data_IF_445816812503
#
_entry.id   IF_445816812503
#
_cell.length_a   1.000
_cell.length_b   1.000
_cell.length_c   1.000
_cell.angle_alpha   90.00
_cell.angle_beta   90.00
_cell.angle_gamma   90.00
#
_symmetry.space_group_name_H-M   'P 1'
#
loop_
_entity.id
_entity.type
_entity.pdbx_description
1 polymer ?
#
# COMPACT_ATOMS: atom_id res chain seq x y z
N UNK A 1 27.32 3.55 -4.15
CA UNK A 1 26.25 3.24 -5.09
C UNK A 1 25.67 4.67 -4.43
N UNK A 2 24.95 4.87 -5.73
CA UNK A 2 23.82 5.81 -5.60
C UNK A 2 22.75 5.79 -5.00
N UNK A 3 22.01 6.70 -4.19
CA UNK A 3 20.62 7.04 -3.35
C UNK A 3 19.93 8.50 -3.46
N UNK A 4 18.66 8.23 -3.53
CA UNK A 4 17.75 8.95 -3.72
C UNK A 4 17.56 9.69 -2.32
N UNK A 5 17.48 10.49 -1.75
CA UNK A 5 17.80 10.82 -0.10
C UNK A 5 16.89 12.12 0.08
N UNK A 6 16.26 11.97 0.98
CA UNK A 6 15.23 13.32 1.45
C UNK A 6 15.73 14.03 2.81
N UNK A 7 16.08 15.52 2.21
CA UNK A 7 16.66 16.26 3.62
C UNK A 7 16.14 17.09 3.93
N UNK A 8 14.83 17.25 3.60
CA UNK A 8 13.49 18.11 3.68
C UNK A 8 12.50 18.32 2.89
N UNK A 9 11.57 19.03 3.48
CA UNK A 9 9.95 18.98 2.04
C UNK A 9 10.51 19.59 0.87
N UNK A 10 10.13 18.76 -0.11
CA UNK A 10 10.89 19.05 -1.80
C UNK A 10 12.08 18.77 -1.89
N UNK A 11 13.19 18.63 -0.62
CA UNK A 11 14.65 18.48 -1.57
C UNK A 11 14.75 16.72 -0.81
N UNK A 12 14.54 16.18 -2.24
CA UNK A 12 15.15 15.01 -2.51
C UNK A 12 16.42 14.91 -3.38
N UNK A 13 17.66 14.37 -3.00
CA UNK A 13 18.72 14.75 -3.71
C UNK A 13 19.41 13.16 -4.14
N UNK A 14 20.15 13.16 -5.01
CA UNK A 14 21.00 11.88 -5.70
C UNK A 14 22.14 11.93 -4.80
N UNK A 15 22.46 10.86 -3.90
CA UNK A 15 23.81 11.15 -3.53
C UNK A 15 24.61 9.65 -3.78
N UNK A 16 25.83 9.69 -3.18
CA UNK A 16 26.99 8.82 -3.55
C UNK A 16 27.17 8.45 -2.18
N UNK A 17 26.56 7.23 -1.72
CA UNK A 17 26.60 6.63 -0.27
C UNK A 17 27.68 5.12 -0.17
N UNK A 18 28.48 4.84 0.92
CA UNK A 18 29.37 3.54 0.84
C UNK A 18 28.30 2.04 0.62
N UNK A 19 28.66 1.30 -0.46
CA UNK A 19 27.58 0.17 -0.25
C UNK A 19 27.67 -0.48 1.24
N UNK A 20 26.52 -1.37 1.52
CA UNK A 20 26.15 -1.80 2.75
C UNK A 20 27.23 -3.25 3.06
N UNK A 21 27.36 -3.36 4.24
CA UNK A 21 28.76 -4.01 4.46
C UNK A 21 27.67 -5.37 5.20
N UNK A 22 28.13 -6.28 4.18
CA UNK A 22 27.56 -7.79 4.96
C UNK A 22 27.54 -8.40 6.52
N UNK A 23 26.45 -8.70 6.85
CA UNK A 23 26.46 -9.05 8.33
C UNK A 23 25.77 -10.24 8.66
N UNK A 24 25.39 -10.64 9.00
CA UNK A 24 24.94 -12.69 9.80
C UNK A 24 23.19 -12.25 9.85
N UNK A 25 23.05 -13.08 9.05
CA UNK A 25 21.30 -12.90 9.15
C UNK A 25 20.51 -12.20 8.06
N UNK A 26 21.97 -11.52 7.49
CA UNK A 26 20.81 -10.27 6.66
C UNK A 26 21.35 -10.51 5.34
N UNK A 27 21.06 -10.03 4.02
CA UNK A 27 21.23 -9.92 2.60
C UNK A 27 21.21 -8.82 1.97
N UNK A 28 22.36 -8.70 1.11
CA UNK A 28 22.85 -7.96 0.44
C UNK A 28 21.81 -7.96 -0.97
N UNK A 29 21.19 -6.88 -1.43
CA UNK A 29 19.72 -7.23 -2.57
C UNK A 29 19.91 -5.67 -3.62
N UNK A 30 20.43 -6.24 -4.66
CA UNK A 30 20.11 -4.99 -5.71
C UNK A 30 18.86 -4.71 -5.65
N UNK A 31 18.71 -3.88 -5.36
CA UNK A 31 17.44 -3.18 -5.91
C UNK A 31 17.12 -2.47 -6.90
N UNK A 32 15.79 -3.47 -7.92
CA UNK A 32 15.60 -3.00 -9.00
C UNK A 32 14.22 -1.79 -9.13
N UNK A 33 13.54 -2.29 -7.96
CA UNK A 33 12.22 -1.51 -8.53
C UNK A 33 11.86 -0.95 -6.48
N UNK A 34 11.43 0.19 -6.89
CA UNK A 34 10.52 1.07 -5.78
C UNK A 34 9.35 1.57 -6.31
N UNK A 35 7.70 1.21 -5.25
CA UNK A 35 6.81 1.91 -5.75
C UNK A 35 6.39 2.62 -5.09
N UNK A 36 6.00 4.15 -5.44
CA UNK A 36 5.49 4.98 -4.56
C UNK A 36 4.41 4.71 -3.95
N UNK A 37 4.71 5.52 -2.25
CA UNK A 37 2.77 4.96 -1.82
C UNK A 37 2.92 6.33 -1.05
N UNK A 38 1.44 6.62 -1.16
CA UNK A 38 0.66 7.88 -0.67
C UNK A 38 1.66 8.38 1.02
N UNK A 39 2.10 7.64 1.90
CA UNK A 39 2.99 7.67 2.80
C UNK A 39 3.98 8.61 1.92
N UNK A 40 4.89 8.10 1.49
CA UNK A 40 5.87 8.51 0.85
C UNK A 40 5.92 10.02 0.12
N UNK A 41 4.65 10.08 -0.33
CA UNK A 41 4.20 11.58 -1.03
C UNK A 41 4.44 12.32 0.76
N UNK A 42 3.48 12.14 1.45
CA UNK A 42 3.25 13.20 2.77
C UNK A 42 4.69 13.43 3.12
N UNK A 43 5.79 12.13 3.39
CA UNK A 43 6.88 12.02 3.86
C UNK A 43 7.86 13.68 2.81
N UNK A 44 7.30 13.46 1.85
CA UNK A 44 8.20 14.14 0.66
C UNK A 44 7.75 15.81 0.79
N UNK A 45 6.27 15.73 0.78
CA UNK A 45 5.55 16.91 0.67
C UNK A 45 5.50 17.93 2.07
N UNK A 46 5.36 17.18 3.24
CA UNK A 46 5.05 17.88 4.47
C UNK A 46 6.18 17.47 5.99
N UNK A 47 6.89 16.60 5.13
CA UNK A 47 8.18 16.34 6.21
C UNK A 47 7.75 15.24 7.30
N UNK A 48 6.96 14.32 7.39
CA UNK A 48 6.24 13.90 8.01
C UNK A 48 5.04 12.76 7.84
N UNK A 49 4.12 12.15 8.86
CA UNK A 49 2.84 11.60 8.98
C UNK A 49 2.68 11.37 10.81
N UNK A 50 1.62 12.49 10.76
CA UNK A 50 0.61 12.25 11.83
C UNK A 50 2.18 13.27 13.10
N UNK A 51 2.14 12.26 13.92
CA UNK A 51 3.19 13.09 14.80
C UNK A 51 5.15 12.42 14.32
N UNK A 52 4.62 11.84 13.38
CA UNK A 52 6.42 11.55 12.71
C UNK A 52 6.80 12.51 12.34
N UNK A 53 8.18 13.06 12.45
CA UNK A 53 8.84 14.14 11.64
C UNK A 53 9.95 13.43 10.87
N UNK A 54 10.39 13.86 9.72
CA UNK A 54 11.62 14.01 9.08
C UNK A 54 12.44 14.96 10.55
N UNK A 55 13.36 14.01 10.65
CA UNK A 55 14.92 14.59 12.32
C UNK A 55 16.00 14.58 11.70
N UNK A 56 16.38 14.20 10.64
CA UNK A 56 17.33 13.43 9.89
C UNK A 56 16.68 13.23 8.31
N UNK A 57 18.16 13.40 7.20
CA UNK A 57 17.98 12.79 5.87
C UNK A 57 17.92 11.50 6.11
N UNK A 58 16.91 10.70 5.19
CA UNK A 58 16.65 9.43 4.74
C UNK A 58 16.48 8.76 3.69
N UNK A 59 16.85 7.67 2.99
CA UNK A 59 16.50 7.09 1.91
C UNK A 59 15.09 6.73 1.74
N UNK A 60 14.16 7.46 1.23
CA UNK A 60 12.65 6.83 1.06
C UNK A 60 12.20 5.90 0.60
N UNK A 61 11.08 5.27 0.52
CA UNK A 61 10.74 3.88 -0.27
C UNK A 61 10.47 2.55 0.48
N UNK A 62 9.71 1.88 1.02
CA UNK A 62 8.82 0.93 1.41
C UNK A 62 8.08 -0.16 0.34
N UNK A 63 8.00 0.31 -0.88
CA UNK A 63 7.84 -0.91 -1.40
C UNK A 63 8.48 -1.77 -2.64
N UNK A 64 9.45 -2.28 -2.16
CA UNK A 64 10.72 -2.87 -2.82
C UNK A 64 10.43 -4.11 -3.23
N UNK A 65 11.04 -4.44 -4.49
CA UNK A 65 11.37 -5.39 -5.52
C UNK A 65 12.87 -5.41 -5.72
N UNK A 66 14.06 -6.60 -5.84
CA UNK A 66 15.32 -6.33 -6.14
C UNK A 66 15.55 -8.03 -6.12
N UNK A 67 16.95 -7.94 -6.74
CA UNK A 67 17.86 -9.27 -6.81
C UNK A 67 18.41 -9.56 -5.74
N UNK A 68 18.78 -10.51 -4.74
CA UNK A 68 18.90 -11.00 -3.77
C UNK A 68 20.81 -10.73 -4.41
N UNK A 69 21.77 -10.22 -3.58
CA UNK A 69 22.88 -10.88 -4.07
C UNK A 69 23.59 -11.85 -3.20
N UNK A 70 23.21 -12.02 -2.36
CA UNK A 70 23.99 -13.47 -1.55
C UNK A 70 22.79 -14.14 -0.78
N UNK A 71 23.22 -14.92 0.41
CA UNK A 71 22.62 -15.45 1.20
C UNK A 71 21.69 -16.55 0.79
N UNK A 72 20.82 -17.36 1.53
CA UNK A 72 20.17 -18.36 0.85
C UNK A 72 19.37 -17.89 -0.55
N UNK A 73 18.90 -16.94 -1.37
CA UNK A 73 17.80 -16.78 -2.00
C UNK A 73 18.65 -15.86 -3.14
N UNK A 74 20.65 -15.94 -3.28
CA UNK A 74 21.45 -15.44 -4.26
C UNK A 74 20.56 -15.54 -5.65
N UNK A 75 20.63 -14.62 -6.45
CA UNK A 75 20.61 -14.68 -8.29
C UNK A 75 18.65 -14.80 -8.19
N UNK A 76 18.22 -14.43 -7.09
CA UNK A 76 17.03 -14.97 -6.99
C UNK A 76 15.71 -13.20 -7.05
N UNK A 77 15.11 -13.09 -7.60
CA UNK A 77 14.07 -12.11 -7.71
C UNK A 77 13.10 -12.08 -6.01
N UNK A 78 13.17 -11.20 -5.18
CA UNK A 78 12.60 -11.23 -4.14
C UNK A 78 11.82 -9.79 -3.86
N UNK A 79 10.52 -10.40 -3.39
CA UNK A 79 10.05 -8.68 -2.64
C UNK A 79 10.55 -8.66 -1.03
N UNK A 80 10.68 -7.29 -0.76
CA UNK A 80 11.01 -6.97 0.46
C UNK A 80 9.67 -6.54 1.60
N UNK A 81 9.33 -7.32 2.72
CA UNK A 81 8.94 -6.78 3.74
C UNK A 81 9.50 -5.28 4.24
N UNK A 82 8.89 -4.79 4.23
CA UNK A 82 9.48 -2.91 4.86
C UNK A 82 9.55 -3.25 6.34
N UNK A 83 8.73 -4.36 6.98
CA UNK A 83 8.68 -4.28 8.10
C UNK A 83 9.57 -5.01 9.24
N UNK A 84 10.66 -4.50 10.29
CA UNK A 84 11.49 -5.36 11.30
C UNK A 84 10.65 -5.21 12.62
N UNK A 85 9.49 -6.17 12.88
CA UNK A 85 9.18 -6.07 14.34
C UNK A 85 10.10 -6.73 15.20
N UNK A 86 9.87 -6.61 16.04
CA UNK A 86 11.21 -7.29 17.46
C UNK A 86 10.98 -8.33 17.87
N UNK A 87 9.59 -9.04 17.05
CA UNK A 87 9.17 -10.61 17.68
C UNK A 87 9.17 -11.56 19.19
N UNK A 88 9.04 -10.17 20.13
CA UNK A 88 8.96 -10.34 21.89
C UNK A 88 7.86 -9.49 22.62
N UNK A 89 7.65 -8.60 21.59
CA UNK A 89 6.27 -7.82 22.59
C UNK A 89 5.02 -8.81 22.34
N UNK A 90 3.98 -7.80 23.13
CA UNK A 90 2.93 -8.83 23.16
C UNK A 90 2.43 -9.03 21.65
N UNK A 91 1.95 -7.63 21.39
CA UNK A 91 1.76 -7.79 19.78
C UNK A 91 2.11 -8.86 18.95
N UNK A 92 3.66 -9.05 18.85
CA UNK A 92 4.13 -10.27 18.15
C UNK A 92 4.03 -11.15 18.33
N UNK A 93 3.68 -12.17 19.52
CA UNK A 93 3.12 -12.99 20.12
C UNK A 93 1.81 -13.16 20.01
N UNK A 94 1.42 -12.60 19.61
CA UNK A 94 -0.24 -12.80 19.94
C UNK A 94 -0.51 -12.50 17.93
N UNK A 95 0.75 -12.64 17.16
CA UNK A 95 0.19 -12.39 15.34
C UNK A 95 -0.21 -11.04 14.99
N UNK A 96 0.59 -10.49 15.84
CA UNK A 96 0.10 -8.94 15.22
C UNK A 96 1.22 -7.92 15.25
N UNK A 97 2.40 -8.68 14.41
CA UNK A 97 3.75 -7.48 14.09
C UNK A 97 3.81 -6.31 13.44
N UNK A 98 2.65 -6.03 13.05
CA UNK A 98 2.23 -4.80 12.30
C UNK A 98 1.76 -3.78 12.97
N UNK A 99 1.33 -4.20 14.36
CA UNK A 99 1.16 -3.37 16.08
C UNK A 99 2.37 -3.44 16.65
N UNK A 100 3.54 -3.90 16.11
CA UNK A 100 4.55 -3.85 17.16
C UNK A 100 5.13 -2.86 17.09
N UNK A 101 5.09 -1.81 18.91
CA UNK A 101 5.52 -0.57 19.32
C UNK A 101 7.11 -0.69 18.71
N UNK A 102 8.03 -1.78 19.11
CA UNK A 102 9.21 -1.46 18.46
C UNK A 102 10.01 -2.01 17.18
N UNK A 103 9.03 -1.16 15.89
CA UNK A 103 9.16 -1.49 14.66
C UNK A 103 10.27 -0.91 14.13
N UNK A 104 11.27 -1.33 13.29
CA UNK A 104 11.58 -0.71 12.70
C UNK A 104 10.98 -0.64 10.94
N UNK A 105 11.33 0.32 10.33
CA UNK A 105 10.29 0.10 8.69
C UNK A 105 11.35 1.07 7.87
N UNK A 106 11.47 0.83 6.34
CA UNK A 106 11.81 0.70 5.36
C UNK A 106 11.58 2.28 5.09
N UNK A 107 11.90 3.27 4.66
CA UNK A 107 12.16 4.60 4.56
C UNK A 107 11.54 5.35 5.46
N UNK A 108 11.59 5.25 6.68
CA UNK A 108 10.42 6.25 8.19
C UNK A 108 11.42 6.01 9.29
N UNK A 109 11.86 6.76 9.98
CA UNK A 109 12.14 7.00 11.49
C UNK A 109 13.76 6.51 11.45
N UNK A 110 14.63 7.39 10.67
CA UNK A 110 15.51 6.83 10.68
C UNK A 110 16.17 5.42 10.13
N UNK A 111 15.36 4.72 10.13
CA UNK A 111 15.74 3.52 8.48
C UNK A 111 15.36 3.97 7.19
N UNK A 112 16.69 3.14 6.40
CA UNK A 112 16.66 3.61 5.28
C UNK A 112 15.84 2.58 3.91
N UNK A 113 15.24 3.19 3.04
CA UNK A 113 14.33 2.49 2.24
C UNK A 113 15.18 1.65 1.10
N UNK A 114 13.96 1.65 -0.28
CA UNK A 114 14.78 1.02 -1.23
C UNK A 114 15.10 2.06 -2.12
N UNK A 115 15.18 3.33 -2.53
CA UNK A 115 15.49 4.20 -3.12
C UNK A 115 16.83 4.19 -3.50
N UNK A 116 17.91 2.87 -3.39
CA UNK A 116 19.18 3.17 -2.96
C UNK A 116 19.63 1.84 -4.18
N UNK A 117 20.76 2.11 -4.75
CA UNK A 117 21.25 0.98 -5.58
C UNK A 117 21.12 -0.36 -4.70
N UNK A 118 21.60 -0.74 -3.70
CA UNK A 118 21.95 -1.82 -3.14
C UNK A 118 21.51 -1.62 -1.46
N UNK A 119 20.76 -2.57 -0.99
CA UNK A 119 19.23 -2.55 -0.09
C UNK A 119 20.51 -3.49 1.33
N UNK A 120 20.69 -3.03 2.20
CA UNK A 120 21.10 -4.84 3.27
C UNK A 120 19.60 -4.93 4.01
N UNK A 121 19.25 -6.49 4.40
CA UNK A 121 17.91 -6.33 5.07
C UNK A 121 17.63 -7.37 5.72
N UNK A 122 16.84 -8.24 6.63
CA UNK A 122 17.00 -9.62 7.21
C UNK A 122 16.61 -10.35 6.39
N UNK A 123 17.07 -11.38 6.12
CA UNK A 123 16.84 -12.20 5.51
C UNK A 123 15.50 -13.17 5.73
N UNK A 124 14.71 -12.75 6.90
CA UNK A 124 13.56 -13.33 7.03
C UNK A 124 12.17 -12.52 6.70
N UNK A 125 13.13 -11.78 6.11
CA UNK A 125 11.74 -10.65 5.53
C UNK A 125 12.28 -10.22 4.52
N UNK A 126 12.71 -11.60 3.20
CA UNK A 126 12.73 -11.78 2.06
C UNK A 126 12.10 -12.72 1.70
N UNK A 127 10.85 -12.54 0.83
CA UNK A 127 10.21 -13.35 -0.47
C UNK A 127 10.62 -13.55 -1.40
N UNK A 128 11.18 -14.88 -1.87
CA UNK A 128 11.80 -15.09 -3.23
C UNK A 128 10.20 -15.59 -4.53
N UNK A 129 10.26 -14.66 -5.41
CA UNK A 129 9.47 -14.50 -6.62
C UNK A 129 9.77 -15.59 -7.00
N UNK A 130 7.65 -16.27 -7.64
CA UNK A 130 8.47 -17.20 -8.47
C UNK A 130 8.56 -16.76 -10.22
N UNK A 131 9.41 -17.91 -10.73
CA UNK A 131 9.93 -17.39 -11.90
C UNK A 131 8.83 -16.64 -12.73
N UNK A 132 9.60 -15.67 -13.70
CA UNK A 132 8.79 -14.53 -14.60
C UNK A 132 8.35 -13.38 -14.02
N UNK A 133 8.35 -13.22 -12.37
CA UNK A 133 8.27 -12.15 -11.78
C UNK A 133 9.36 -11.25 -11.90
N UNK A 134 9.73 -10.33 -12.28
CA UNK A 134 10.31 -9.24 -12.24
C UNK A 134 10.49 -8.19 -11.10
N UNK A 135 11.37 -7.82 -10.49
CA UNK A 135 11.83 -6.37 -9.52
C UNK A 135 10.50 -5.71 -9.69
N UNK A 136 9.90 -5.03 -10.66
CA UNK A 136 8.58 -3.68 -11.17
C UNK A 136 7.66 -5.06 -9.94
N UNK A 137 7.21 -6.32 -10.45
CA UNK A 137 5.66 -6.63 -9.54
C UNK A 137 6.03 -6.76 -8.74
N UNK A 138 7.39 -7.24 -8.27
CA UNK A 138 7.96 -7.69 -6.46
C UNK A 138 7.51 -6.58 -6.08
N UNK A 139 7.64 -5.41 -6.03
CA UNK A 139 7.61 -4.33 -5.79
C UNK A 139 6.33 -3.62 -4.91
N UNK A 140 5.19 -4.25 -6.01
CA UNK A 140 3.80 -4.09 -5.93
C UNK A 140 3.15 -5.03 -4.60
N UNK A 141 4.04 -5.65 -3.91
CA UNK A 141 3.68 -7.29 -3.40
C UNK A 141 3.31 -6.61 -2.24
N UNK A 142 3.91 -5.37 -1.93
CA UNK A 142 3.45 -4.52 -0.29
C UNK A 142 2.43 -4.00 -0.47
N UNK A 143 1.56 -3.13 -1.20
CA UNK A 143 0.78 -2.41 -0.89
C UNK A 143 -0.80 -3.54 -1.44
N UNK A 144 -0.18 -4.92 -2.03
CA UNK A 144 -1.03 -6.13 -2.41
C UNK A 144 -0.85 -6.79 -0.72
N UNK A 145 -0.40 -6.58 0.16
CA UNK A 145 -0.51 -6.97 1.59
C UNK A 145 -1.20 -6.14 1.89
N UNK A 146 -1.02 -4.88 2.06
CA UNK A 146 -2.40 -4.24 2.60
C UNK A 146 -3.36 -3.95 2.07
N UNK A 147 -3.85 -3.92 0.74
CA UNK A 147 -5.11 -4.29 0.58
C UNK A 147 -6.03 -6.00 0.74
N UNK A 148 -4.85 -7.65 1.10
CA UNK A 148 -5.12 -8.58 1.42
C UNK A 148 -5.59 -8.18 3.09
N UNK A 149 -4.65 -7.53 4.20
CA UNK A 149 -4.95 -7.33 5.61
C UNK A 149 -6.31 -6.44 5.81
N UNK A 150 -6.61 -5.28 4.67
CA UNK A 150 -7.75 -4.80 4.75
C UNK A 150 -8.92 -5.49 4.20
N UNK A 151 -8.82 -6.34 3.72
CA UNK A 151 -10.03 -7.88 3.18
C UNK A 151 -10.12 -8.48 4.36
N UNK A 152 -9.27 -8.90 4.83
CA UNK A 152 -9.45 -9.79 6.16
C UNK A 152 -10.16 -9.41 7.29
N UNK A 153 -9.31 -7.72 7.53
CA UNK A 153 -10.48 -6.97 8.07
C UNK A 153 -11.79 -6.63 8.02
N UNK A 154 -11.75 -6.41 6.65
CA UNK A 154 -13.47 -6.67 6.02
C UNK A 154 -14.48 -7.78 6.46
N UNK A 155 -13.91 -8.95 6.87
CA UNK A 155 -14.63 -9.78 7.28
C UNK A 155 -15.50 -10.03 5.56
N UNK A 156 -14.73 -9.80 4.43
CA UNK A 156 -16.12 -10.09 3.42
C UNK A 156 -16.64 -11.71 3.43
N UNK A 157 -17.52 -12.52 3.16
CA UNK A 157 -17.66 -13.44 2.98
C UNK A 157 -18.86 -13.49 1.52
N UNK A 158 -18.68 -14.87 0.88
CA UNK A 158 -18.81 -15.25 -0.53
C UNK A 158 -20.10 -14.46 -0.71
N UNK A 159 -20.24 -13.77 -1.73
CA UNK A 159 -21.47 -13.21 -2.44
C UNK A 159 -22.06 -11.87 -1.67
N UNK A 160 -21.18 -11.35 -1.02
CA UNK A 160 -21.40 -9.77 -0.31
C UNK A 160 -21.07 -8.91 -1.41
N UNK A 161 -22.03 -7.38 -0.96
CA UNK A 161 -21.40 -6.37 -2.43
C UNK A 161 -20.88 -5.42 -1.35
N UNK A 162 -19.62 -5.70 -2.29
CA UNK A 162 -18.57 -4.81 -1.55
C UNK A 162 -18.43 -3.31 -2.35
N UNK A 163 -18.08 -2.16 -1.76
CA UNK A 163 -17.56 -0.80 -1.82
C UNK A 163 -16.18 -0.41 -2.15
N UNK A 164 -15.55 0.01 -2.64
CA UNK A 164 -14.10 0.49 -2.59
C UNK A 164 -14.12 1.93 -2.99
N UNK A 165 -14.43 2.86 -1.99
CA UNK A 165 -14.38 4.34 -1.83
C UNK A 165 -12.58 4.52 -1.92
N UNK A 166 -12.29 5.44 -2.97
CA UNK A 166 -10.64 5.48 -3.57
C UNK A 166 -10.37 4.71 -4.48
N UNK A 167 -9.82 4.49 -5.73
CA UNK A 167 -9.34 3.76 -6.52
C UNK A 167 -7.98 4.25 -6.63
N UNK A 168 -7.35 4.43 -5.74
CA UNK A 168 -5.44 4.55 -5.43
C UNK A 168 -5.22 2.85 -5.76
N UNK A 169 -3.50 2.95 -6.00
CA UNK A 169 -2.73 1.28 -5.91
C UNK A 169 -3.98 0.30 -5.64
N UNK A 170 -3.93 0.60 -4.21
CA UNK A 170 -4.75 0.08 -3.33
C UNK A 170 -6.09 -0.48 -3.09
N UNK A 171 -6.62 0.80 -3.73
CA UNK A 171 -8.47 0.31 -3.57
C UNK A 171 -8.58 -0.05 -5.03
N UNK A 172 -7.55 -0.16 -6.12
CA UNK A 172 -7.45 -1.18 -7.23
C UNK A 172 -6.94 -2.20 -6.93
N UNK A 173 -6.29 -2.89 -6.16
CA UNK A 173 -5.82 -4.53 -5.83
C UNK A 173 -7.02 -4.94 -5.00
N UNK A 174 -7.96 -3.66 -4.43
CA UNK A 174 -9.14 -4.43 -3.09
C UNK A 174 -10.41 -4.62 -4.79
N UNK A 175 -10.31 -4.02 -5.75
CA UNK A 175 -11.09 -4.11 -6.43
C UNK A 175 -11.33 -5.90 -7.13
N UNK A 176 -9.95 -5.76 -7.66
CA UNK A 176 -9.61 -6.67 -8.28
C UNK A 176 -9.70 -8.32 -7.20
N UNK A 177 -8.99 -7.94 -5.87
CA UNK A 177 -9.91 -9.06 -5.09
C UNK A 177 -10.86 -9.60 -5.05
N UNK A 178 -11.97 -8.54 -4.71
CA UNK A 178 -13.53 -8.45 -4.66
C UNK A 178 -13.74 -9.19 -5.50
N UNK A 179 -13.41 -8.99 -7.25
CA UNK A 179 -14.09 -9.73 -7.76
C UNK A 179 -13.81 -10.98 -8.24
N UNK A 180 -12.75 -11.35 -7.97
CA UNK A 180 -11.49 -12.97 -8.17
C UNK A 180 -12.32 -13.40 -6.87
N UNK A 181 -12.62 -12.61 -5.49
CA UNK A 181 -12.94 -13.81 -4.42
C UNK A 181 -14.59 -13.97 -4.44
N UNK A 182 -15.36 -13.61 -5.51
CA UNK A 182 -16.60 -14.14 -5.79
C UNK A 182 -17.52 -13.35 -4.75
N UNK A 183 -17.27 -11.83 -4.90
CA UNK A 183 -18.18 -10.30 -4.18
C UNK A 183 -19.37 -10.74 -5.09
N UNK A 184 -20.96 -10.57 -4.44
CA UNK A 184 -21.73 -10.58 -5.76
C UNK A 184 -21.90 -8.96 -6.70
N UNK A 185 -21.33 -8.13 -5.96
CA UNK A 185 -21.27 -6.63 -7.21
C UNK A 185 -20.31 -5.94 -6.06
N UNK A 186 -19.43 -5.37 -7.20
CA UNK A 186 -18.09 -4.78 -7.08
C UNK A 186 -18.45 -3.13 -7.03
N UNK A 187 -18.81 -2.25 -6.37
CA UNK A 187 -18.59 -0.75 -6.84
C UNK A 187 -17.49 -0.38 -6.22
N UNK A 188 -17.08 0.81 -7.43
CA UNK A 188 -15.72 1.54 -7.33
C UNK A 188 -16.32 3.30 -7.34
N UNK A 189 -16.08 3.60 -6.03
CA UNK A 189 -15.71 4.98 -6.57
C UNK A 189 -14.72 6.25 -6.42
N UNK A 190 -14.26 6.78 -7.59
CA UNK A 190 -13.59 7.29 -7.67
C UNK A 190 -13.80 8.83 -8.14
N UNK A 191 -13.34 10.08 -8.27
CA UNK A 191 -13.52 11.16 -8.89
C UNK A 191 -12.57 11.48 -9.99
N UNK A 192 -11.42 10.60 -10.16
CA UNK A 192 -10.70 10.61 -11.25
C UNK A 192 -10.73 9.63 -12.51
N UNK A 193 -11.19 9.89 -14.08
CA UNK A 193 -11.69 9.16 -14.41
C UNK A 193 -10.80 8.43 -15.15
N UNK A 194 -9.66 8.55 -15.59
CA UNK A 194 -8.57 7.27 -15.89
C UNK A 194 -8.41 6.08 -14.43
N UNK A 195 -8.73 6.65 -13.12
CA UNK A 195 -9.05 5.32 -12.50
C UNK A 195 -10.00 4.68 -12.30
N UNK A 196 -11.21 5.33 -12.78
CA UNK A 196 -12.50 5.02 -12.81
C UNK A 196 -12.24 4.06 -14.25
N UNK A 197 -11.94 4.15 -15.30
CA UNK A 197 -11.50 3.50 -16.15
C UNK A 197 -10.75 1.69 -16.18
N UNK A 198 -9.51 2.54 -15.18
CA UNK A 198 -9.08 0.78 -14.25
C UNK A 198 -9.64 0.18 -13.21
N UNK A 199 -10.63 0.66 -12.68
CA UNK A 199 -11.59 0.17 -12.12
C UNK A 199 -12.42 -0.91 -12.62
N UNK A 200 -13.17 -0.40 -14.01
CA UNK A 200 -13.82 -1.14 -14.73
C UNK A 200 -13.08 -2.08 -15.30
N UNK A 201 -11.72 -2.21 -15.85
CA UNK A 201 -11.17 -2.69 -16.72
C UNK A 201 -10.91 -3.97 -15.76
N UNK A 202 -10.98 -3.59 -14.01
CA UNK A 202 -10.31 -4.49 -13.76
C UNK A 202 -11.81 -5.85 -12.96
N UNK A 203 -12.87 -5.20 -14.12
CA UNK A 203 -14.28 -6.11 -13.54
C UNK A 203 -15.03 -5.40 -12.63
N UNK A 204 -15.02 -4.12 -11.89
CA UNK A 204 -16.12 -3.07 -11.03
C UNK A 204 -17.73 -3.27 -11.66
N UNK A 205 -18.49 -3.98 -10.93
CA UNK A 205 -19.64 -3.96 -11.46
C UNK A 205 -20.32 -2.86 -11.83
N UNK A 206 -20.15 -1.47 -10.71
CA UNK A 206 -19.90 -0.01 -10.92
C UNK A 206 -19.27 0.71 -10.42
N UNK A 207 -19.14 1.31 -11.38
CA UNK A 207 -17.97 2.40 -11.67
C UNK A 207 -18.84 3.87 -11.18
N UNK A 208 -18.93 4.20 -10.58
CA UNK A 208 -19.33 5.69 -9.70
C UNK A 208 -18.31 6.85 -9.53
N UNK A 209 -18.65 8.43 -9.53
CA UNK A 209 -17.92 9.20 -8.73
C UNK A 209 -18.68 9.49 -7.65
N UNK A 210 -18.33 10.40 -6.57
CA UNK A 210 -18.32 10.20 -5.59
C UNK A 210 -20.12 11.05 -5.40
N UNK A 211 -20.46 11.89 -6.33
CA UNK A 211 -21.36 12.34 -6.60
C UNK A 211 -22.73 11.23 -6.97
N UNK A 212 -22.11 10.28 -8.15
CA UNK A 212 -23.39 9.39 -8.58
C UNK A 212 -23.48 8.65 -6.70
N UNK A 213 -22.32 8.43 -6.29
CA UNK A 213 -22.48 7.39 -5.37
C UNK A 213 -23.70 7.77 -4.36
N UNK A 214 -23.32 9.25 -3.73
CA UNK A 214 -24.60 9.76 -2.48
C UNK A 214 -25.78 9.80 -3.27
N UNK A 215 -26.17 9.73 -4.43
CA UNK A 215 -27.45 9.36 -5.61
C UNK A 215 -28.06 8.06 -5.07
N UNK A 216 -26.55 7.17 -4.90
CA UNK A 216 -27.28 5.55 -4.73
C UNK A 216 -27.96 5.52 -3.43
N UNK A 217 -29.30 3.96 -3.26
CA UNK A 217 -29.76 3.60 -2.45
C UNK A 217 -28.84 3.46 -1.13
N UNK A 218 -28.79 4.25 0.00
CA UNK A 218 -28.11 4.12 1.26
C UNK A 218 -28.31 2.45 1.53
N UNK A 219 -27.43 2.20 2.20
CA UNK A 219 -27.52 0.85 3.12
C UNK A 219 -27.42 -0.07 2.09
N UNK A 220 -26.48 0.10 0.84
CA UNK A 220 -26.70 -1.25 0.17
C UNK A 220 -25.30 -2.55 0.50
N UNK A 221 -24.13 -1.93 0.58
CA UNK A 221 -23.01 -2.62 0.79
C UNK A 221 -23.09 -3.13 2.48
N UNK A 222 -22.45 -4.97 2.21
CA UNK A 222 -21.96 -5.53 3.23
C UNK A 222 -20.55 -5.14 4.04
N UNK A 223 -19.63 -4.72 2.79
CA UNK A 223 -18.63 -3.71 3.19
C UNK A 223 -17.91 -3.13 2.67
N UNK A 224 -17.71 -1.88 3.19
CA UNK A 224 -16.96 -0.89 2.49
C UNK A 224 -15.51 -0.71 3.13
N UNK A 225 -14.82 -0.83 1.89
CA UNK A 225 -13.07 0.01 2.26
C UNK A 225 -13.28 1.54 1.58
N UNK A 226 -12.80 2.42 2.64
CA UNK A 226 -12.33 3.81 2.81
C UNK A 226 -11.05 3.59 2.20
N UNK A 227 -10.47 4.06 1.17
CA UNK A 227 -8.86 4.43 0.78
C UNK A 227 -8.44 5.78 0.24
N UNK A 228 -8.97 6.63 0.79
CA UNK A 228 -8.70 7.82 0.30
C UNK A 228 -8.44 9.07 1.73
N UNK A 229 -8.81 8.31 2.77
CA UNK A 229 -8.74 9.15 4.38
C UNK A 229 -9.22 10.39 4.45
N UNK A 230 -10.00 11.42 3.33
CA UNK A 230 -10.70 12.55 3.63
C UNK A 230 -12.03 12.15 4.30
N UNK A 231 -12.56 13.55 4.79
CA UNK A 231 -13.59 12.92 5.64
C UNK A 231 -15.05 13.04 5.09
N UNK A 232 -14.95 13.27 4.16
CA UNK A 232 -15.84 12.93 2.73
C UNK A 232 -16.09 12.01 2.53
N UNK A 233 -15.19 11.14 2.24
CA UNK A 233 -14.87 9.47 1.98
C UNK A 233 -15.01 8.72 2.62
N UNK A 234 -15.05 9.39 4.01
CA UNK A 234 -15.41 8.42 5.28
C UNK A 234 -17.17 8.28 5.42
N UNK A 235 -17.01 9.31 5.52
CA UNK A 235 -18.86 9.84 5.66
C UNK A 235 -19.85 8.92 4.73
N UNK A 236 -19.16 8.97 3.21
CA UNK A 236 -19.74 8.60 2.01
C UNK A 236 -19.64 6.79 2.14
N UNK A 237 -18.54 6.42 2.72
CA UNK A 237 -18.57 4.75 3.06
C UNK A 237 -19.50 4.52 4.34
N UNK A 238 -19.75 5.30 5.13
CA UNK A 238 -20.68 5.24 5.93
C UNK A 238 -21.89 5.17 5.67
N UNK A 239 -22.68 5.97 4.75
CA UNK A 239 -23.39 5.46 3.67
C UNK A 239 -24.01 4.56 3.19
N UNK A 240 -22.79 3.99 2.18
CA UNK A 240 -23.21 3.41 1.69
C UNK A 240 -23.17 1.72 1.86
N UNK A 241 -22.83 1.83 3.17
CA UNK A 241 -22.62 0.53 3.85
C UNK A 241 -23.98 0.00 4.46
N UNK A 242 -24.33 -0.57 4.50
CA UNK A 242 -25.99 -1.24 4.91
C UNK A 242 -25.66 -0.97 6.55
N UNK A 243 -27.25 -1.58 7.39
CA UNK A 243 -27.29 -1.45 8.64
C UNK A 243 -26.56 -3.03 9.65
N UNK A 244 -25.53 -2.83 10.13
CA UNK A 244 -25.01 -4.13 10.74
C UNK A 244 -23.57 -4.30 9.61
N UNK A 245 -23.45 -3.14 8.46
CA UNK A 245 -21.80 -3.36 7.65
C UNK A 245 -21.00 -3.11 8.75
N UNK A 246 -20.05 -3.20 7.84
CA UNK A 246 -18.61 -3.10 7.79
C UNK A 246 -17.65 -1.89 7.34
N UNK A 247 -17.07 -1.01 7.76
CA UNK A 247 -16.34 0.11 6.92
C UNK A 247 -15.17 -0.13 7.60
N UNK A 248 -14.10 -0.29 6.51
CA UNK A 248 -12.50 -0.53 6.57
C UNK A 248 -12.39 0.61 6.29
N UNK A 249 -11.24 1.66 7.12
CA UNK A 249 -10.93 3.19 7.18
C UNK A 249 -9.12 2.39 7.07
N UNK A 250 -8.61 2.76 5.60
CA UNK A 250 -7.63 2.15 4.84
C UNK A 250 -7.03 3.51 4.80
N UNK A 251 -7.70 4.54 3.90
CA UNK A 251 -6.89 5.77 3.49
C UNK A 251 -6.27 6.60 4.93
N UNK A 252 -5.06 7.28 4.82
CA UNK A 252 -4.53 8.34 6.03
C UNK A 252 -5.06 8.97 5.65
N UNK A 253 -5.39 9.66 6.50
CA UNK A 253 -6.47 11.32 6.26
C UNK A 253 -4.98 12.51 6.42
N UNK A 254 -5.15 13.41 5.60
CA UNK A 254 -4.03 14.56 5.73
C UNK A 254 -3.68 14.86 7.13
N UNK A 255 -4.98 15.69 7.56
CA UNK A 255 -4.97 16.06 8.80
C UNK A 255 -4.53 15.88 10.10
N UNK A 256 -4.63 14.41 10.16
CA UNK A 256 -4.37 13.21 11.20
C UNK A 256 -5.10 12.82 12.21
N UNK A 257 -7.01 13.54 11.70
CA UNK A 257 -7.98 13.43 11.91
C UNK A 257 -9.04 12.75 11.29
N UNK A 258 -10.19 11.78 11.60
CA UNK A 258 -10.98 11.32 11.05
C UNK A 258 -11.93 11.67 11.59
N UNK A 259 -13.51 12.37 11.16
CA UNK A 259 -14.75 12.95 11.74
C UNK A 259 -15.70 12.06 10.93
N UNK A 260 -16.80 11.93 11.57
CA UNK A 260 -18.02 11.65 10.88
C UNK A 260 -19.28 11.78 11.77
N UNK A 261 -20.04 11.74 10.71
CA UNK A 261 -21.52 12.08 11.57
C UNK A 261 -22.19 10.61 11.98
N UNK A 262 -22.08 11.05 13.56
CA UNK A 262 -22.19 9.55 14.75
C UNK A 262 -23.56 8.98 14.59
N UNK A 263 -24.41 9.66 14.31
CA UNK A 263 -26.05 9.39 14.60
C UNK A 263 -25.95 8.39 12.96
N UNK A 264 -24.82 9.03 11.91
CA UNK A 264 -25.17 7.92 10.63
C UNK A 264 -24.38 6.32 10.81
N UNK A 265 -23.68 6.63 11.69
CA UNK A 265 -22.71 4.96 12.09
C UNK A 265 -23.70 3.93 13.22
N UNK A 266 -23.83 5.08 14.45
CA UNK A 266 -24.95 4.62 15.37
C UNK A 266 -25.77 3.81 14.82
N UNK A 267 -27.02 4.58 14.45
CA UNK A 267 -28.24 4.36 13.95
C UNK A 267 -27.91 3.04 12.93
N UNK A 268 -26.89 3.11 12.05
CA UNK A 268 -26.69 1.57 11.37
C UNK A 268 -26.03 0.08 11.92
N UNK A 269 -25.59 0.43 13.19
CA UNK A 269 -24.72 -0.19 13.83
C UNK A 269 -23.61 -0.57 13.41
N UNK A 270 -23.32 0.59 12.81
CA UNK A 270 -21.44 0.08 12.08
C UNK A 270 -20.58 -0.66 12.58
N UNK A 271 -19.69 -1.77 11.94
CA UNK A 271 -18.28 -1.74 12.88
C UNK A 271 -17.34 -0.75 11.78
N UNK A 272 -16.18 -0.86 12.05
CA UNK A 272 -15.48 0.64 11.90
C UNK A 272 -14.17 -0.38 12.07
N UNK A 273 -13.08 -0.75 11.33
CA UNK A 273 -12.05 -0.99 11.87
C UNK A 273 -10.75 -0.25 11.13
N UNK A 274 -9.76 0.56 12.03
CA UNK A 274 -8.45 0.87 11.11
C UNK A 274 -7.66 -0.08 10.77
N UNK A 275 -7.15 -0.07 9.31
CA UNK A 275 -6.21 -0.75 8.81
C UNK A 275 -5.11 -0.35 9.12
N UNK A 276 -4.06 -0.82 9.82
CA UNK A 276 -2.73 -0.76 9.79
C UNK A 276 -1.67 -1.23 9.02
N UNK A 277 -1.32 -1.00 8.04
CA UNK A 277 -0.18 -1.58 7.27
C UNK A 277 -0.47 -2.70 7.18
N UNK A 278 -0.01 -4.39 7.16
CA UNK A 278 0.22 -5.51 7.02
C UNK A 278 0.54 -6.33 7.97
N UNK A 279 -0.34 -7.88 7.75
CA UNK A 279 0.18 -8.81 8.69
C UNK A 279 1.35 -9.40 8.14
N UNK A 280 1.95 -10.62 8.36
CA UNK A 280 2.11 -11.59 7.36
C UNK A 280 1.38 -12.11 6.50
N UNK A 281 1.72 -11.33 5.19
CA UNK A 281 0.73 -11.81 4.24
C UNK A 281 1.24 -11.91 2.95
N UNK A 282 2.35 -12.13 2.96
CA UNK A 282 3.34 -12.39 1.77
C UNK A 282 3.15 -13.86 0.51
N UNK A 283 3.07 -14.54 1.75
CA UNK A 283 2.91 -16.42 0.92
C UNK A 283 1.51 -16.00 0.20
N UNK A 284 0.49 -15.44 0.57
CA UNK A 284 -0.97 -15.35 0.51
C UNK A 284 -0.42 -14.01 -1.04
N UNK A 285 -0.60 -12.92 -1.31
CA UNK A 285 -0.18 -12.07 -1.98
C UNK A 285 0.76 -12.84 -3.23
N UNK A 286 2.04 -13.64 -3.02
CA UNK A 286 2.49 -14.46 -4.12
C UNK A 286 1.41 -15.59 -4.82
N UNK A 287 0.65 -16.36 -3.68
CA UNK A 287 -0.37 -17.32 -4.12
C UNK A 287 -1.16 -16.50 -4.85
N UNK A 288 -1.99 -14.90 -4.58
CA UNK A 288 -2.85 -14.83 -5.52
C UNK A 288 -2.21 -13.93 -6.60
N UNK A 289 -1.17 -13.81 -7.01
CA UNK A 289 -0.37 -13.47 -8.00
C UNK A 289 -0.15 -14.71 -9.07
N UNK A 290 0.04 -16.12 -8.81
CA UNK A 290 0.03 -17.06 -9.23
C UNK A 290 -0.77 -17.59 -9.95
N UNK A 291 -1.96 -17.44 -9.48
CA UNK A 291 -3.33 -17.76 -9.45
C UNK A 291 -4.40 -16.91 -10.44
N UNK A 292 -3.33 -15.43 -11.03
CA UNK A 292 -4.02 -14.47 -11.29
C UNK A 292 -5.51 -13.98 -11.08
N UNK A 293 -5.32 -13.97 -9.52
CA UNK A 293 -6.52 -13.25 -8.91
C UNK A 293 -5.92 -11.79 -8.70
N UNK A 294 -4.55 -11.67 -9.08
CA UNK A 294 -4.11 -10.14 -9.31
C UNK A 294 -3.25 -9.57 -10.54
N UNK A 295 -3.69 -8.76 -11.29
CA UNK A 295 -2.74 -8.16 -12.13
C UNK A 295 -1.92 -7.16 -11.65
N UNK A 296 -0.87 -7.23 -10.98
CA UNK A 296 0.33 -6.00 -10.43
C UNK A 296 1.09 -5.35 -11.96
N UNK A 297 0.85 -6.11 -13.16
CA UNK A 297 1.85 -5.25 -14.47
C UNK A 297 1.11 -4.07 -14.41
N UNK A 298 -0.50 -4.47 -15.10
CA UNK A 298 -1.21 -3.21 -15.45
C UNK A 298 -1.62 -2.15 -14.51
N UNK A 299 -1.45 -2.61 -13.77
CA UNK A 299 -1.54 -1.26 -12.33
C UNK A 299 -0.21 -0.46 -12.16
N UNK A 300 0.90 -0.73 -12.71
CA UNK A 300 2.21 0.10 -13.28
C UNK A 300 2.23 0.91 -14.42
N UNK A 301 1.94 2.18 -13.96
CA UNK A 301 1.28 3.24 -15.38
C UNK A 301 2.36 4.02 -15.53
N UNK A 302 3.61 4.04 -14.65
CA UNK A 302 4.65 5.15 -14.88
C UNK A 302 5.66 4.36 -14.28
N UNK A 303 6.71 5.14 -14.64
CA UNK A 303 8.33 4.86 -14.61
C UNK A 303 9.02 5.37 -14.98
N UNK A 304 9.90 6.07 -13.87
CA UNK A 304 11.05 6.88 -13.91
C UNK A 304 12.03 6.00 -13.08
N UNK A 305 13.51 6.58 -13.62
CA UNK A 305 14.94 6.02 -13.18
C UNK A 305 15.47 6.80 -12.00
N UNK A 306 15.79 6.46 -10.58
CA UNK A 306 16.53 6.39 -9.66
C UNK A 306 17.06 8.32 -10.10
N UNK A 307 17.88 8.89 -10.98
CA UNK A 307 17.75 10.09 -11.29
C UNK A 307 17.11 10.80 -11.48
N UNK A 308 15.60 10.56 -11.82
CA UNK A 308 14.45 11.31 -12.09
C UNK A 308 13.56 11.32 -10.82
N UNK A 309 14.16 10.50 -9.72
CA UNK A 309 12.81 10.18 -8.58
C UNK A 309 12.42 11.17 -8.03
N UNK A 310 13.19 12.87 -7.69
CA UNK A 310 12.09 14.00 -7.63
C UNK A 310 11.00 14.56 -8.89
N UNK A 311 11.20 13.95 -9.77
CA UNK A 311 10.30 14.32 -10.94
C UNK A 311 9.11 12.99 -11.03
N UNK A 312 9.57 11.78 -10.81
CA UNK A 312 8.87 10.70 -9.88
C UNK A 312 7.74 11.13 -8.92
N UNK A 313 8.18 11.71 -7.73
CA UNK A 313 7.42 12.13 -6.63
C UNK A 313 6.52 13.32 -7.00
N UNK A 314 6.77 13.88 -7.77
CA UNK A 314 6.14 15.22 -8.01
C UNK A 314 4.67 14.70 -9.75
N UNK A 315 5.45 13.63 -10.28
CA UNK A 315 4.09 12.91 -10.73
C UNK A 315 3.41 12.37 -10.15
N UNK A 316 3.78 11.58 -8.97
CA UNK A 316 3.05 10.71 -8.45
C UNK A 316 1.86 11.61 -7.68
N UNK A 317 2.51 13.06 -6.70
CA UNK A 317 1.39 13.82 -6.11
C UNK A 317 0.17 14.22 -6.64
N UNK A 318 0.75 14.36 -7.99
CA UNK A 318 -0.56 15.29 -9.21
C UNK A 318 -1.45 13.76 -8.98
N UNK A 319 -1.36 12.59 -8.79
CA UNK A 319 -2.53 11.61 -9.07
C UNK A 319 -2.57 11.44 -10.65
N UNK A 320 -1.51 11.74 -11.53
CA UNK A 320 -1.87 11.72 -13.12
C UNK A 320 -1.55 10.08 -12.96
N UNK A 321 -1.35 8.91 -12.66
CA UNK A 321 -0.83 7.60 -12.93
C UNK A 321 -2.20 6.77 -12.25
N UNK A 322 -1.98 5.54 -11.77
CA UNK A 322 -2.16 4.40 -11.06
C UNK A 322 -1.28 4.40 -10.48
N UNK A 323 -0.07 3.82 -10.49
CA UNK A 323 0.94 3.01 -9.60
C UNK A 323 2.44 4.03 -10.46
N UNK A 324 3.67 4.43 -9.81
CA UNK A 324 4.68 5.18 -10.08
C UNK A 324 5.37 4.37 -9.78
N UNK A 325 6.29 3.90 -9.86
CA UNK A 325 7.67 2.91 -9.54
C UNK A 325 8.91 3.67 -10.18
N UNK A 326 9.53 3.68 -8.89
CA UNK A 326 11.25 3.79 -9.31
C UNK A 326 12.13 2.98 -9.79
N UNK A 327 12.66 2.84 -11.31
CA UNK A 327 13.74 1.73 -11.53
C UNK A 327 15.30 2.34 -10.88
N UNK A 328 15.40 1.29 -10.38
CA UNK A 328 16.79 1.20 -9.80
C UNK A 328 18.07 1.23 -10.74
#
# INVERSE_FOLDING_TARGET
>A
MRAAQLHAPGDLRLTEEPAPESRPGWTRIAVGAVGLCGSDLHWYAEGGIGDARLDQPVVPGHEMGGVALDGPYAGQVVAIDPSIPCDRCEHCREGNPNLCEHQDFAGHGGFDGGLQEELLWPTDRLHPMPEGIDPVAASVLEPLGVAIHAWDLGHVRLADRVAVVGCGPIGLLLVQLAVSLGAREVWAVEPLAHRRAAAERYGADRVLTPDQAREQPPASCEVVFEVHGGPEAVELSMQLARGGGRVALVGIPDEDRTTFTASLARRKGLTLVCVRRMKDVYARAVTAVQRGHVDLDSLVSDRFPLADAAAGFDFAARRAGLKTVIEI
#
